data_IF_549194043931
#
_entry.id   IF_549194043931
#
_cell.length_a   1.000
_cell.length_b   1.000
_cell.length_c   1.000
_cell.angle_alpha   90.00
_cell.angle_beta   90.00
_cell.angle_gamma   90.00
#
_symmetry.space_group_name_H-M   'P 1'
#
loop_
_entity.id
_entity.type
_entity.pdbx_description
1 polymer ?
#
# COMPACT_ATOMS: atom_id res chain seq x y z
N UNK A 1 -3.72 -26.93 18.50
CA UNK A 1 -4.18 -25.68 18.60
C UNK A 1 -3.15 -24.98 19.12
N UNK A 2 -2.20 -24.62 18.65
CA UNK A 2 -1.13 -23.58 18.88
C UNK A 2 -1.68 -21.91 19.28
N UNK A 3 -1.65 -21.87 20.46
CA UNK A 3 -1.96 -20.56 21.03
C UNK A 3 -1.96 -19.34 19.86
N UNK A 4 -2.38 -18.48 19.77
CA UNK A 4 -2.15 -17.44 18.70
C UNK A 4 -1.86 -16.23 20.10
N UNK A 5 -0.30 -16.44 20.06
CA UNK A 5 0.48 -15.09 20.79
C UNK A 5 -0.27 -14.07 20.49
N UNK A 6 -0.81 -13.44 21.53
CA UNK A 6 -1.29 -11.32 21.36
C UNK A 6 -0.45 -10.96 21.94
N UNK A 7 1.33 -11.02 21.89
CA UNK A 7 1.69 -10.27 22.17
C UNK A 7 2.47 -9.48 20.76
N UNK A 8 2.03 -8.56 21.07
CA UNK A 8 2.43 -7.56 19.63
C UNK A 8 3.17 -7.94 18.45
N UNK A 9 3.07 -9.18 17.33
CA UNK A 9 3.82 -9.56 16.69
C UNK A 9 3.99 -8.50 15.74
N UNK A 10 4.91 -7.78 16.32
CA UNK A 10 5.66 -6.45 14.95
C UNK A 10 6.00 -7.33 13.26
N UNK A 11 5.08 -6.50 12.75
CA UNK A 11 5.26 -6.48 11.43
C UNK A 11 6.72 -6.14 11.06
N UNK A 12 7.31 -6.55 9.60
CA UNK A 12 8.74 -5.79 9.12
C UNK A 12 8.94 -4.83 9.71
N UNK A 13 9.80 -4.61 10.55
CA UNK A 13 10.37 -2.94 10.97
C UNK A 13 9.75 -2.48 12.23
N UNK A 14 9.12 -3.81 13.19
CA UNK A 14 8.86 -3.10 14.55
C UNK A 14 7.25 -2.92 14.46
N UNK A 15 6.82 -2.69 13.98
CA UNK A 15 5.53 -1.81 13.30
C UNK A 15 4.15 -2.50 13.80
N UNK A 16 3.48 -1.79 14.41
CA UNK A 16 2.03 -3.10 14.77
C UNK A 16 1.25 -2.97 13.34
N UNK A 17 0.14 -3.66 12.98
CA UNK A 17 -0.95 -3.48 11.93
C UNK A 17 -1.56 -2.57 11.90
N UNK A 18 -1.88 -1.80 12.74
CA UNK A 18 -2.65 -0.61 13.28
C UNK A 18 -2.05 0.68 12.83
N UNK A 19 -0.56 0.94 12.69
CA UNK A 19 0.75 1.53 12.01
C UNK A 19 0.89 1.36 10.75
N UNK A 20 0.81 0.19 10.28
CA UNK A 20 0.82 -0.11 8.66
C UNK A 20 -0.29 0.36 7.94
N UNK A 21 -1.40 0.49 8.64
CA UNK A 21 -2.74 0.88 8.20
C UNK A 21 -3.04 1.98 8.00
N UNK A 22 -2.44 2.74 9.21
CA UNK A 22 -2.76 4.31 9.44
C UNK A 22 -1.11 4.99 7.87
N UNK A 23 -0.32 4.09 7.65
CA UNK A 23 0.50 4.50 6.74
C UNK A 23 0.11 4.57 5.57
N UNK A 24 -0.60 3.34 5.49
CA UNK A 24 -1.01 2.87 4.12
C UNK A 24 -1.79 3.68 3.61
N UNK A 25 -3.00 4.60 4.53
CA UNK A 25 -3.68 5.60 4.01
C UNK A 25 -3.29 6.44 3.72
N UNK A 26 -2.26 7.00 4.67
CA UNK A 26 -1.32 8.40 4.12
C UNK A 26 -0.59 8.48 2.81
N UNK A 27 -0.25 7.50 2.65
CA UNK A 27 0.22 6.99 1.32
C UNK A 27 -0.55 7.02 0.01
N UNK A 28 -1.79 6.32 0.35
CA UNK A 28 -3.36 6.60 -0.78
C UNK A 28 -3.61 7.58 -0.93
N UNK A 29 -3.54 8.82 0.25
CA UNK A 29 -4.10 9.88 0.14
C UNK A 29 -2.76 10.80 -0.68
N UNK A 30 -1.76 10.51 -0.36
CA UNK A 30 -0.68 11.29 -1.16
C UNK A 30 -0.55 10.86 -2.94
N UNK A 31 -0.95 9.62 -2.77
CA UNK A 31 -0.64 9.08 -4.66
C UNK A 31 -2.11 9.39 -4.96
N UNK A 32 -3.34 9.85 -4.58
CA UNK A 32 -4.26 10.51 -5.39
C UNK A 32 -3.91 11.63 -5.33
N UNK A 33 -3.49 13.10 -4.95
CA UNK A 33 -2.85 13.70 -4.93
C UNK A 33 -2.02 13.96 -6.17
N UNK A 34 -0.92 12.96 -6.32
CA UNK A 34 0.25 12.72 -7.53
C UNK A 34 -0.82 12.32 -8.78
N UNK A 35 -1.84 11.37 -8.23
CA UNK A 35 -2.43 11.33 -9.82
C UNK A 35 -3.39 12.92 -10.44
N UNK A 36 -3.60 13.76 -9.43
CA UNK A 36 -3.89 14.91 -10.47
C UNK A 36 -2.77 15.67 -11.36
N UNK A 37 -1.40 15.27 -11.27
CA UNK A 37 -0.41 15.40 -11.80
C UNK A 37 0.34 14.68 -12.86
N UNK A 38 -0.28 13.37 -12.45
CA UNK A 38 0.38 12.18 -13.43
C UNK A 38 -0.45 11.60 -13.80
N UNK A 39 -1.00 10.89 -14.51
CA UNK A 39 -2.02 10.06 -15.40
C UNK A 39 -1.75 8.53 -14.39
N UNK A 40 -0.58 8.17 -14.13
CA UNK A 40 -0.36 6.92 -13.89
C UNK A 40 1.05 6.74 -12.94
N UNK A 41 0.99 5.59 -12.03
CA UNK A 41 2.22 5.72 -11.37
C UNK A 41 2.67 4.25 -11.42
N UNK A 42 3.51 3.71 -11.28
CA UNK A 42 4.50 2.25 -11.37
C UNK A 42 4.26 1.74 -10.28
N UNK A 43 4.52 0.59 -10.11
CA UNK A 43 4.63 -0.44 -8.62
C UNK A 43 5.38 -0.44 -8.21
N UNK A 44 6.91 -0.06 -8.86
CA UNK A 44 8.04 0.15 -8.38
C UNK A 44 8.31 2.12 -7.64
N UNK A 45 7.81 2.75 -8.03
CA UNK A 45 7.83 4.22 -7.39
C UNK A 45 6.31 3.59 -5.94
N UNK A 46 5.51 3.23 -6.14
CA UNK A 46 4.72 2.93 -4.80
C UNK A 46 5.92 2.03 -3.73
N UNK A 47 6.69 0.97 -4.25
CA UNK A 47 7.32 0.42 -3.63
C UNK A 47 8.41 1.06 -2.73
N UNK A 48 8.98 2.46 -3.65
CA UNK A 48 10.17 3.09 -2.99
C UNK A 48 9.25 3.86 -2.19
N UNK A 49 8.29 4.53 -2.37
CA UNK A 49 7.67 5.15 -2.14
C UNK A 49 7.44 4.84 -0.21
N UNK A 50 6.83 3.37 -0.36
CA UNK A 50 6.76 2.79 0.86
C UNK A 50 8.08 2.23 1.64
N UNK A 51 9.16 2.30 1.06
CA UNK A 51 10.10 2.30 1.67
C UNK A 51 10.27 0.06 2.03
N UNK A 52 9.88 -0.07 0.38
CA UNK A 52 10.03 -2.02 0.45
C UNK A 52 9.61 -1.84 1.40
N UNK A 53 8.46 -1.83 2.12
CA UNK A 53 7.25 -2.18 3.50
C UNK A 53 6.13 -3.12 3.03
N UNK A 54 6.46 -4.31 2.63
CA UNK A 54 5.56 -5.77 1.68
C UNK A 54 3.96 -5.10 2.74
N UNK A 55 3.91 -4.54 3.69
CA UNK A 55 2.81 -4.95 4.42
C UNK A 55 2.17 -3.60 3.86
N UNK A 56 2.94 -2.56 4.35
CA UNK A 56 2.30 -0.79 3.51
C UNK A 56 2.02 -1.24 2.09
N UNK A 57 2.73 -1.61 1.11
CA UNK A 57 2.69 -1.69 -0.33
C UNK A 57 1.12 -2.45 -0.65
N UNK A 58 0.58 -3.56 0.10
CA UNK A 58 -0.24 -4.51 -0.70
C UNK A 58 -1.28 -3.50 0.46
N UNK A 59 -1.11 -3.33 1.38
CA UNK A 59 -2.45 -2.31 1.88
C UNK A 59 -2.82 -1.02 1.15
N UNK A 60 -2.02 -0.24 0.66
CA UNK A 60 -2.22 0.96 -0.41
C UNK A 60 -2.68 0.04 -1.42
N UNK A 61 -2.27 -0.47 -2.09
CA UNK A 61 -2.87 -1.09 -3.67
C UNK A 61 -4.17 -1.95 -3.13
N UNK A 62 -4.43 -2.14 -1.26
CA UNK A 62 -5.80 -2.66 -1.59
C UNK A 62 -6.89 -1.40 -1.57
N UNK A 63 -6.41 -0.24 -0.62
CA UNK A 63 -7.16 0.87 -0.41
C UNK A 63 -7.09 1.66 -2.26
N UNK A 64 -6.53 2.11 -2.95
CA UNK A 64 -6.64 2.42 -4.16
C UNK A 64 -7.85 1.46 -5.26
N UNK A 65 -7.61 0.07 -4.80
CA UNK A 65 -9.06 -0.61 -5.59
C UNK A 65 -10.44 -0.39 -4.76
N UNK A 66 -9.97 -0.46 -3.46
CA UNK A 66 -11.10 0.31 -2.85
C UNK A 66 -11.88 1.75 -3.08
N UNK A 67 -10.78 2.72 -3.46
CA UNK A 67 -11.38 3.86 -3.99
C UNK A 67 -11.60 4.01 -5.68
N UNK A 68 -11.68 3.04 -6.14
CA UNK A 68 -11.79 2.58 -8.27
C UNK A 68 -10.76 3.21 -8.71
N UNK A 69 -9.87 2.73 -8.41
CA UNK A 69 -8.32 3.13 -9.13
C UNK A 69 -8.01 1.56 -9.79
N UNK A 70 -7.18 1.53 -11.11
CA UNK A 70 -6.82 0.36 -11.34
C UNK A 70 -6.11 0.16 -11.13
N UNK A 71 -5.59 -1.01 -10.37
CA UNK A 71 -3.99 -1.10 -10.14
C UNK A 71 -3.22 -2.28 -10.46
N UNK A 72 -3.66 -2.30 -11.71
CA UNK A 72 -2.93 -2.94 -12.96
C UNK A 72 -2.48 -4.45 -12.43
N UNK A 73 -1.91 -5.18 -13.25
CA UNK A 73 -1.15 -6.64 -12.73
C UNK A 73 0.04 -7.17 -13.22
N UNK A 74 0.99 -8.47 -12.95
CA UNK A 74 2.02 -8.83 -13.20
C UNK A 74 2.35 -8.69 -14.71
N UNK A 75 1.54 -8.22 -15.59
CA UNK A 75 1.93 -7.29 -17.19
C UNK A 75 2.12 -6.12 -17.22
N UNK A 76 0.65 -5.39 -16.49
CA UNK A 76 0.98 -3.95 -16.22
C UNK A 76 0.97 -3.47 -15.64
N UNK A 77 2.38 -3.22 -14.62
CA UNK A 77 2.83 -3.08 -13.10
C UNK A 77 2.60 -1.80 -12.65
N UNK A 78 1.55 -0.79 -13.27
CA UNK A 78 1.15 0.74 -13.45
C UNK A 78 -0.20 0.55 -12.00
N UNK A 79 -0.29 1.88 -11.82
CA UNK A 79 -2.11 2.33 -11.32
C UNK A 79 -2.33 3.50 -12.35
N UNK A 80 -3.80 3.72 -12.27
CA UNK A 80 -4.31 3.94 -13.38
C UNK A 80 -5.57 4.49 -12.59
N UNK A 81 -6.13 6.07 -12.80
CA UNK A 81 -7.24 6.24 -12.83
C UNK A 81 -8.26 5.39 -13.57
N UNK A 82 -9.64 4.73 -13.23
CA UNK A 82 -10.26 4.41 -14.05
C UNK A 82 -11.19 5.40 -15.26
#
# INVERSE_FOLDING_TARGET
MDSCDTSTRAYKNGKTFDQCRDIAEKTTLELKKQFDQKERILWSELLDLVDHDELVYKLSLKFLRRDGFDIGNSKRPEIRKF
#
